data_IF_898393867876
#
_entry.id   IF_898393867876
#
_cell.length_a   1.000
_cell.length_b   1.000
_cell.length_c   1.000
_cell.angle_alpha   90.00
_cell.angle_beta   90.00
_cell.angle_gamma   90.00
#
_symmetry.space_group_name_H-M   'P 1'
#
loop_
_entity.id
_entity.type
_entity.pdbx_description
1 polymer ?
#
# COMPACT_ATOMS: atom_id res chain seq x y z
N UNK A 1 -3.09 22.66 -1.76
CA UNK A 1 -3.11 21.91 -3.34
C UNK A 1 -2.46 20.64 -3.34
N UNK A 2 -2.85 20.08 -3.13
CA UNK A 2 -2.14 18.57 -3.20
C UNK A 2 -1.82 18.41 -4.55
N UNK A 3 -0.86 18.37 -5.08
CA UNK A 3 -0.64 17.78 -6.48
C UNK A 3 -1.62 16.33 -6.31
N UNK A 4 -1.98 16.19 -7.80
CA UNK A 4 -2.69 14.97 -8.67
C UNK A 4 -1.51 14.39 -9.03
N UNK A 5 -1.00 13.28 -8.36
CA UNK A 5 -0.23 12.69 -8.17
C UNK A 5 -0.85 11.26 -8.30
N UNK A 6 -0.36 10.20 -8.78
CA UNK A 6 -0.62 8.59 -8.46
C UNK A 6 0.49 8.02 -7.25
N UNK A 7 0.03 8.04 -6.00
CA UNK A 7 0.83 7.54 -5.34
C UNK A 7 0.99 5.80 -5.17
N UNK A 8 2.14 5.08 -5.43
CA UNK A 8 2.43 3.38 -5.21
C UNK A 8 2.48 3.57 -3.99
N UNK A 9 1.77 2.33 -3.09
CA UNK A 9 1.69 2.37 -2.01
C UNK A 9 2.42 0.64 -1.29
N UNK A 10 3.29 1.09 -1.01
CA UNK A 10 4.38 -0.89 -0.45
C UNK A 10 4.11 -0.88 0.67
N UNK A 11 3.12 -1.98 1.15
CA UNK A 11 3.00 -2.29 2.84
C UNK A 11 2.66 -3.57 2.78
N UNK A 12 2.74 -4.03 4.55
CA UNK A 12 3.26 -5.75 5.20
C UNK A 12 1.22 -5.26 5.03
N UNK A 13 0.79 -6.43 4.84
CA UNK A 13 -0.44 -7.34 5.64
C UNK A 13 -0.55 -8.39 5.70
N UNK A 14 -1.10 -8.58 7.24
CA UNK A 14 -1.46 -10.51 7.45
C UNK A 14 -0.21 -11.16 6.33
N UNK A 15 1.09 -10.95 6.49
CA UNK A 15 2.07 -11.37 5.92
C UNK A 15 2.40 -11.55 4.20
N UNK A 16 1.88 -10.72 3.74
CA UNK A 16 1.85 -10.23 2.57
C UNK A 16 2.20 -9.19 2.12
N UNK A 17 3.20 -8.90 0.46
CA UNK A 17 3.24 -7.28 0.68
C UNK A 17 2.24 -7.30 -0.28
N UNK A 18 2.20 -5.76 -0.28
CA UNK A 18 0.65 -5.08 -0.94
C UNK A 18 1.59 -4.26 -1.51
N UNK A 19 1.16 -4.27 -3.15
CA UNK A 19 1.12 -3.26 -3.55
C UNK A 19 0.42 -2.63 -4.03
N UNK A 20 -0.24 -1.35 -4.16
CA UNK A 20 -1.59 -0.66 -4.44
C UNK A 20 -1.40 0.54 -5.21
N UNK A 21 -2.28 1.49 -5.59
CA UNK A 21 -1.97 2.68 -6.38
C UNK A 21 -3.61 3.57 -6.02
N UNK A 22 -3.18 4.87 -5.18
CA UNK A 22 -4.41 5.73 -5.08
C UNK A 22 -3.80 7.11 -5.40
N UNK A 23 -4.92 8.11 -5.32
CA UNK A 23 -4.64 9.19 -5.68
C UNK A 23 -4.39 10.34 -4.45
N UNK A 24 -4.73 10.31 -3.22
CA UNK A 24 -4.58 10.94 -2.28
C UNK A 24 -4.22 9.87 -0.83
N UNK A 25 -2.98 10.71 -0.74
CA UNK A 25 -2.23 10.45 0.75
C UNK A 25 -2.01 11.41 1.64
N UNK A 26 -2.38 11.19 2.82
CA UNK A 26 -2.18 12.43 3.64
C UNK A 26 -1.93 11.44 5.37
N UNK A 27 -1.25 12.82 6.06
CA UNK A 27 -1.24 12.49 7.29
C UNK A 27 -1.90 12.20 8.03
N UNK A 28 -2.88 11.25 9.13
CA UNK A 28 -3.99 10.99 9.56
C UNK A 28 -4.18 12.16 10.64
N UNK A 29 -4.83 12.34 11.20
CA UNK A 29 -5.49 12.59 12.95
C UNK A 29 -4.46 11.47 14.27
N UNK A 30 -5.27 10.46 13.46
CA UNK A 30 -4.98 9.36 14.30
C UNK A 30 -3.36 9.22 14.37
N UNK A 31 -2.51 9.63 15.41
CA UNK A 31 -1.47 9.05 15.74
C UNK A 31 -0.48 8.01 15.21
N UNK A 32 0.44 7.77 14.11
CA UNK A 32 1.17 6.43 13.59
C UNK A 32 0.68 6.03 12.21
N UNK A 33 -0.56 6.60 11.84
CA UNK A 33 -1.27 6.13 10.93
C UNK A 33 -0.89 6.97 9.59
N UNK A 34 -1.62 6.45 8.36
CA UNK A 34 -1.06 7.11 7.03
C UNK A 34 -2.79 6.99 6.52
N UNK A 35 -3.47 7.52 5.98
CA UNK A 35 -4.81 7.54 4.94
C UNK A 35 -4.27 7.71 3.95
N UNK A 36 -5.27 6.33 2.92
CA UNK A 36 -5.03 6.36 1.90
C UNK A 36 -6.44 6.43 1.26
N UNK A 37 -6.83 7.23 0.17
CA UNK A 37 -7.99 7.02 -0.15
C UNK A 37 -7.80 7.15 -2.58
N UNK A 38 -9.26 7.29 -2.73
CA UNK A 38 -9.06 6.39 -4.12
C UNK A 38 -8.64 5.72 -5.09
N UNK A 39 -8.26 4.50 -4.19
CA UNK A 39 -7.74 3.25 -4.42
C UNK A 39 -8.07 3.09 -6.09
N UNK A 40 -6.80 3.06 -7.10
CA UNK A 40 -7.16 2.83 -8.21
C UNK A 40 -6.57 1.75 -8.92
N UNK A 41 -8.21 0.78 -9.29
CA UNK A 41 -8.30 -0.74 -10.08
C UNK A 41 -8.31 -0.60 -11.20
N UNK A 42 -7.47 -1.50 -11.81
CA UNK A 42 -7.93 -1.17 -13.82
C UNK A 42 -9.62 -2.15 -13.43
N UNK A 43 -9.97 -1.51 -14.63
CA UNK A 43 -11.30 -1.66 -14.73
C UNK A 43 -11.58 -2.60 -16.74
N UNK A 44 -10.37 -2.30 -17.21
CA UNK A 44 -10.38 -2.29 -18.81
C UNK A 44 -9.48 -3.51 -19.17
N UNK A 45 -8.70 -4.14 -17.87
CA UNK A 45 -7.70 -5.36 -18.58
C UNK A 45 -8.30 -6.49 -18.70
N UNK A 46 -8.73 -6.75 -20.02
CA UNK A 46 -10.09 -7.34 -20.85
C UNK A 46 -8.60 -8.98 -20.97
N UNK A 47 -7.02 -8.91 -20.43
CA UNK A 47 -5.84 -9.69 -21.19
C UNK A 47 -5.63 -10.14 -19.16
N UNK A 48 -5.70 -11.39 -19.19
CA UNK A 48 -5.55 -12.52 -18.33
C UNK A 48 -5.45 -11.23 -16.87
N UNK A 49 -6.06 -11.23 -15.79
CA UNK A 49 -6.73 -10.48 -14.51
C UNK A 49 -5.66 -11.01 -13.53
N UNK A 50 -4.52 -10.70 -12.98
CA UNK A 50 -3.96 -11.66 -12.22
C UNK A 50 -4.56 -11.59 -11.06
N UNK A 51 -4.31 -13.19 -10.60
CA UNK A 51 -5.58 -12.98 -9.25
C UNK A 51 -5.22 -12.33 -8.24
N UNK A 52 -3.94 -11.58 -8.16
CA UNK A 52 -3.76 -11.06 -7.03
C UNK A 52 -4.82 -9.39 -7.20
N UNK A 53 -4.54 -9.05 -8.26
CA UNK A 53 -4.95 -7.31 -8.79
C UNK A 53 -6.83 -8.10 -8.02
N UNK A 54 -7.07 -9.11 -8.15
CA UNK A 54 -9.00 -9.03 -8.09
C UNK A 54 -9.24 -9.48 -6.67
N UNK A 55 -7.75 -9.76 -5.92
CA UNK A 55 -7.79 -10.05 -4.81
C UNK A 55 -7.99 -8.35 -3.63
N UNK A 56 -7.18 -7.61 -4.49
CA UNK A 56 -7.35 -6.54 -3.82
C UNK A 56 -8.12 -5.81 -4.32
N UNK A 57 -8.70 -5.95 -5.67
CA UNK A 57 -9.98 -5.35 -5.83
C UNK A 57 -11.39 -5.68 -4.65
N UNK A 58 -11.26 -7.10 -4.47
CA UNK A 58 -12.36 -7.35 -3.54
C UNK A 58 -12.66 -7.11 -2.21
N UNK A 59 -11.05 -6.83 -1.65
CA UNK A 59 -10.42 -6.72 -0.06
C UNK A 59 -11.01 -5.27 -0.06
N UNK A 60 -10.36 -4.52 -1.07
CA UNK A 60 -10.31 -3.13 -1.11
C UNK A 60 -12.02 -1.94 -1.43
N UNK A 61 -13.50 -3.51 -2.19
CA UNK A 61 -14.47 -3.04 -2.26
C UNK A 61 -15.24 -2.14 -0.82
N UNK A 62 -15.68 -1.31 -1.91
CA UNK A 62 -16.23 -0.45 -0.75
C UNK A 62 -16.00 -0.23 0.40
N UNK A 63 -14.15 0.07 0.50
CA UNK A 63 -13.23 1.01 1.49
C UNK A 63 -13.44 2.57 0.90
N UNK A 64 -13.96 3.54 1.21
CA UNK A 64 -13.59 4.52 1.22
C UNK A 64 -12.18 5.03 1.20
N UNK A 65 -11.35 4.93 2.33
CA UNK A 65 -10.70 5.08 3.42
C UNK A 65 -9.41 3.91 4.19
N UNK A 66 -8.61 3.70 3.97
CA UNK A 66 -7.73 2.84 4.94
C UNK A 66 -6.48 4.06 5.77
N UNK A 67 -6.73 3.13 7.22
CA UNK A 67 -5.72 3.75 8.11
C UNK A 67 -4.64 2.62 7.75
N UNK A 68 -3.51 2.75 7.31
CA UNK A 68 -2.42 2.05 7.39
C UNK A 68 -1.30 2.48 8.83
N UNK A 69 -1.01 1.59 8.84
CA UNK A 69 0.08 2.05 10.31
C UNK A 69 1.64 2.47 9.79
N UNK A 70 2.05 3.28 10.20
CA UNK A 70 3.65 3.64 9.52
C UNK A 70 4.63 2.43 9.27
N UNK A 71 4.69 2.01 10.92
CA UNK A 71 5.59 0.57 10.58
C UNK A 71 4.97 -0.39 9.78
N UNK A 72 3.48 -0.66 9.31
CA UNK A 72 3.66 -1.54 8.27
C UNK A 72 4.31 -0.99 6.79
N UNK A 73 4.12 0.26 6.80
CA UNK A 73 4.62 1.02 5.31
C UNK A 73 5.90 0.30 5.21
N UNK A 74 6.48 -0.02 3.83
CA UNK A 74 8.02 -0.41 3.08
C UNK A 74 7.93 1.24 2.36
N UNK A 75 6.88 1.65 1.15
CA UNK A 75 7.80 2.55 0.80
C UNK A 75 6.68 3.14 0.45
N UNK A 76 6.65 4.74 -0.16
CA UNK A 76 5.29 5.35 -0.63
C UNK A 76 6.12 6.23 -1.96
N UNK A 77 5.48 5.60 -3.16
CA UNK A 77 6.19 6.49 -3.99
C UNK A 77 5.51 7.47 -4.72
N UNK A 78 6.00 8.71 -5.23
CA UNK A 78 4.68 9.41 -6.27
C UNK A 78 5.38 9.07 -7.92
N UNK A 79 4.57 8.59 -8.51
CA UNK A 79 4.78 8.09 -10.14
C UNK A 79 4.24 8.48 -10.38
N UNK A 80 4.72 8.74 -12.11
CA UNK A 80 3.77 9.66 -13.25
C UNK A 80 2.97 8.43 -14.08
N UNK A 81 3.01 7.19 -13.70
CA UNK A 81 1.92 6.09 -14.51
C UNK A 81 2.06 5.40 -13.49
N UNK A 82 0.87 4.47 -13.61
CA UNK A 82 1.10 3.77 -12.89
C UNK A 82 1.53 1.91 -13.23
N UNK A 83 1.65 1.22 -12.57
CA UNK A 83 2.31 -0.54 -12.51
C UNK A 83 1.63 -1.07 -12.61
N UNK A 84 1.39 -2.66 -12.79
CA UNK A 84 0.75 -3.67 -12.11
C UNK A 84 0.85 -3.51 -10.54
N UNK A 85 -0.88 -3.85 -10.18
CA UNK A 85 -0.93 -3.69 -8.60
C UNK A 85 -0.11 -5.64 -8.65
N UNK A 86 0.50 -5.70 -7.08
CA UNK A 86 0.59 -6.87 -6.75
C UNK A 86 0.62 -7.38 -5.24
N UNK A 87 0.46 -8.68 -4.93
CA UNK A 87 0.73 -9.47 -4.09
C UNK A 87 1.61 -10.20 -3.75
N UNK A 88 2.92 -10.37 -2.74
CA UNK A 88 4.07 -11.17 -2.71
C UNK A 88 4.06 -11.29 -1.55
N UNK A 89 3.98 -13.06 -1.10
CA UNK A 89 4.64 -13.48 -0.28
C UNK A 89 5.45 -12.73 0.72
N UNK A 90 5.30 -12.06 1.70
CA UNK A 90 6.77 -11.84 2.63
C UNK A 90 7.65 -13.20 3.31
N UNK A 91 8.47 -13.67 3.02
CA UNK A 91 9.57 -14.50 3.40
C UNK A 91 10.11 -13.73 4.95
N UNK A 92 9.79 -12.77 5.09
CA UNK A 92 10.02 -12.25 6.72
C UNK A 92 9.20 -12.12 7.63
N UNK A 93 9.16 -12.79 8.71
CA UNK A 93 8.32 -12.32 9.56
C UNK A 93 8.72 -11.16 10.37
N UNK A 94 9.48 -10.46 9.96
CA UNK A 94 9.90 -9.37 10.53
C UNK A 94 9.21 -7.83 10.15
N UNK A 95 8.49 -7.24 10.90
CA UNK A 95 8.38 -5.41 10.85
C UNK A 95 9.67 -5.14 11.13
N UNK A 96 10.46 -4.32 10.55
CA UNK A 96 11.20 -3.40 10.38
C UNK A 96 12.40 -3.52 10.91
N UNK A 97 12.96 -4.26 10.48
CA UNK A 97 15.02 -4.77 11.39
C UNK A 97 15.05 -3.21 11.97
N UNK A 98 15.57 -2.00 10.77
CA UNK A 98 16.21 -1.42 11.02
C UNK A 98 15.99 -0.21 11.78
N UNK A 99 14.49 0.05 12.35
CA UNK A 99 14.34 0.80 13.74
C UNK A 99 14.10 -0.20 15.00
N UNK A 100 14.22 -1.64 15.26
CA UNK A 100 13.94 -2.35 15.74
C UNK A 100 15.77 -2.80 16.04
N UNK A 101 16.52 -2.54 15.18
CA UNK A 101 18.53 -2.61 15.61
C UNK A 101 18.61 -1.67 16.27
N UNK A 102 18.26 -0.55 15.67
CA UNK A 102 18.78 0.88 16.44
C UNK A 102 18.00 1.29 18.00
N UNK A 103 16.66 0.68 18.16
CA UNK A 103 16.28 0.23 19.22
C UNK A 103 16.80 -0.51 20.11
N UNK A 104 17.57 -1.52 19.84
CA UNK A 104 17.91 -2.65 20.85
C UNK A 104 19.22 -2.75 20.73
N UNK A 105 20.04 -1.34 20.60
CA UNK A 105 21.22 -0.89 20.35
C UNK A 105 22.59 -2.25 19.59
N UNK A 106 21.76 -3.11 18.42
CA UNK A 106 22.57 -4.26 17.75
C UNK A 106 23.28 -3.30 16.21
#
# INVERSE_FOLDING_TARGET
MSKKGIYKIVFIQTGEIYEVYAKSIFQSDMYGFIEVEDYIFDQNSQIVVDPSEEKLKTEFKGVNRSYIPINAILRIDEVDKRGNAKITKSKSRMLCPFLLQKLMGI
#
